data_IF_934880657189
#
_entry.id   IF_934880657189
#
_cell.length_a   1.000
_cell.length_b   1.000
_cell.length_c   1.000
_cell.angle_alpha   90.00
_cell.angle_beta   90.00
_cell.angle_gamma   90.00
#
_symmetry.space_group_name_H-M   'P 1'
#
loop_
_entity.id
_entity.type
_entity.pdbx_description
1 polymer ?
#
# COMPACT_ATOMS: atom_id res chain seq x y z
N UNK A 1 -57.38 28.09 -23.39
CA UNK A 1 -57.34 28.12 -21.89
C UNK A 1 -56.38 27.80 -21.30
N UNK A 2 -54.94 27.82 -21.10
CA UNK A 2 -53.80 27.78 -21.18
C UNK A 2 -53.51 28.04 -19.44
N UNK A 3 -53.56 26.79 -18.72
CA UNK A 3 -53.00 27.10 -16.89
C UNK A 3 -51.41 27.11 -16.96
N UNK A 4 -50.81 28.29 -16.82
CA UNK A 4 -49.42 28.19 -15.94
C UNK A 4 -49.77 28.10 -14.93
N UNK A 5 -48.54 26.94 -14.62
CA UNK A 5 -47.39 26.16 -13.59
C UNK A 5 -46.47 27.06 -13.00
N UNK A 6 -46.51 28.31 -11.63
CA UNK A 6 -45.11 28.48 -11.75
C UNK A 6 -44.81 27.62 -10.63
N UNK A 7 -43.67 27.15 -11.21
CA UNK A 7 -42.50 26.35 -10.47
C UNK A 7 -42.16 27.46 -9.50
N UNK A 8 -42.40 27.84 -7.74
CA UNK A 8 -40.95 28.35 -7.19
C UNK A 8 -40.20 27.42 -6.78
N UNK A 9 -38.94 28.20 -6.92
CA UNK A 9 -38.02 27.62 -6.83
C UNK A 9 -37.12 28.36 -5.29
N UNK A 10 -37.18 27.40 -4.25
CA UNK A 10 -36.79 27.87 -2.73
C UNK A 10 -35.37 27.61 -2.65
N UNK A 11 -34.88 28.64 -2.49
CA UNK A 11 -33.66 28.86 -2.41
C UNK A 11 -33.19 27.71 -1.14
N UNK A 12 -31.88 27.66 -1.35
CA UNK A 12 -30.96 26.80 0.29
C UNK A 12 -30.76 27.77 1.02
N UNK A 13 -31.06 27.58 2.31
CA UNK A 13 -30.28 28.24 3.73
C UNK A 13 -28.82 28.97 3.28
N UNK A 14 -28.58 29.68 4.32
CA UNK A 14 -27.31 29.94 3.81
C UNK A 14 -26.51 29.12 5.25
N UNK A 15 -24.87 29.11 4.62
CA UNK A 15 -24.15 27.76 5.45
C UNK A 15 -23.54 29.07 6.79
N UNK A 16 -23.51 28.39 7.79
CA UNK A 16 -23.57 29.27 8.92
C UNK A 16 -21.69 29.60 8.88
N UNK A 17 -20.90 31.12 9.67
CA UNK A 17 -19.45 31.35 9.10
C UNK A 17 -18.53 30.33 9.99
N UNK A 18 -17.65 30.14 9.71
CA UNK A 18 -16.62 29.33 9.86
C UNK A 18 -15.39 29.66 11.38
N UNK A 19 -15.96 29.13 12.36
CA UNK A 19 -15.18 29.48 13.23
C UNK A 19 -13.53 29.35 13.09
N UNK A 20 -12.35 30.22 13.34
CA UNK A 20 -11.29 29.91 12.94
C UNK A 20 -10.98 28.87 14.40
N UNK A 21 -10.01 27.94 13.78
CA UNK A 21 -9.97 27.00 15.19
C UNK A 21 -8.20 27.73 15.72
N UNK A 22 -8.18 27.92 17.13
CA UNK A 22 -6.72 28.06 17.85
C UNK A 22 -6.07 26.79 17.56
N UNK A 23 -4.51 27.36 17.34
CA UNK A 23 -3.41 26.39 17.33
C UNK A 23 -3.18 25.53 18.33
N UNK A 24 -2.97 23.98 18.38
CA UNK A 24 -3.58 22.84 18.89
C UNK A 24 -1.94 23.14 19.36
N UNK A 25 -2.36 22.72 20.64
CA UNK A 25 -0.72 22.24 21.86
C UNK A 25 -0.34 21.12 21.54
N UNK A 26 1.13 21.41 21.24
CA UNK A 26 2.00 20.29 20.59
C UNK A 26 1.82 19.18 22.04
N UNK A 27 1.70 18.08 21.63
CA UNK A 27 2.08 16.74 22.73
C UNK A 27 3.24 16.25 22.15
N UNK A 28 4.45 16.18 22.14
CA UNK A 28 5.13 15.86 21.61
C UNK A 28 5.40 14.34 21.86
N UNK A 29 4.89 13.80 21.02
CA UNK A 29 5.06 12.65 21.11
C UNK A 29 6.28 12.03 20.54
N UNK A 30 7.43 11.49 21.55
CA UNK A 30 8.59 11.41 20.75
C UNK A 30 8.55 10.38 19.54
N UNK A 31 9.08 11.03 18.30
CA UNK A 31 9.64 9.81 17.20
C UNK A 31 10.72 9.59 17.26
N UNK A 32 10.80 7.90 17.42
CA UNK A 32 11.89 7.23 17.14
C UNK A 32 12.65 7.62 15.58
N UNK A 33 14.01 7.52 16.08
CA UNK A 33 14.72 8.04 14.96
C UNK A 33 15.57 6.79 14.65
N UNK A 34 15.56 6.42 13.47
CA UNK A 34 15.90 5.60 12.67
C UNK A 34 17.36 5.47 12.89
N UNK A 35 18.11 4.34 12.99
CA UNK A 35 19.79 4.17 13.09
C UNK A 35 20.58 4.36 11.96
N UNK A 36 21.32 5.24 11.98
CA UNK A 36 22.14 5.86 11.24
C UNK A 36 23.68 4.83 11.47
N UNK A 37 24.31 4.63 10.55
CA UNK A 37 25.90 3.44 10.39
C UNK A 37 26.75 3.78 11.28
N UNK A 38 26.80 2.84 12.17
CA UNK A 38 28.10 3.27 12.93
C UNK A 38 29.38 3.45 12.25
N UNK A 39 30.62 3.95 12.45
CA UNK A 39 31.78 4.03 12.58
C UNK A 39 33.19 2.99 13.32
N UNK A 40 33.88 1.90 12.49
CA UNK A 40 34.63 1.16 13.22
C UNK A 40 35.51 1.73 14.40
N UNK A 41 35.74 1.23 15.06
CA UNK A 41 36.47 1.38 16.30
C UNK A 41 37.73 0.50 16.29
N UNK A 42 38.78 0.49 16.52
CA UNK A 42 40.10 -0.12 16.50
C UNK A 42 40.50 -0.64 18.05
N UNK A 43 40.35 -1.67 18.24
CA UNK A 43 40.80 -2.12 19.59
C UNK A 43 42.15 -2.35 19.51
N UNK A 44 43.07 -1.85 20.73
CA UNK A 44 43.97 -1.94 21.44
C UNK A 44 43.65 -1.91 23.02
N UNK A 45 44.68 -3.45 23.38
CA UNK A 45 45.05 -3.26 24.92
C UNK A 45 43.73 -4.11 25.74
N UNK A 46 44.26 -5.03 25.93
CA UNK A 46 44.57 -5.59 26.89
C UNK A 46 44.79 -5.80 28.55
N UNK A 47 43.58 -5.65 29.52
CA UNK A 47 43.91 -5.58 30.96
C UNK A 47 43.29 -6.81 31.54
N UNK A 48 44.00 -7.62 32.58
CA UNK A 48 43.31 -9.10 33.16
C UNK A 48 41.86 -8.64 34.01
N UNK A 49 40.93 -9.40 34.02
CA UNK A 49 39.85 -9.28 34.79
C UNK A 49 39.78 -9.71 36.16
N UNK A 50 39.47 -8.93 37.31
CA UNK A 50 39.36 -9.36 38.37
C UNK A 50 38.94 -10.87 38.88
N UNK A 51 39.13 -11.29 39.96
CA UNK A 51 38.74 -13.10 40.79
C UNK A 51 37.11 -12.81 41.02
N UNK A 52 36.36 -13.87 40.42
CA UNK A 52 34.89 -13.53 40.86
C UNK A 52 35.01 -14.11 42.70
N UNK A 53 33.73 -13.27 43.07
CA UNK A 53 33.34 -13.66 44.80
C UNK A 53 32.58 -14.79 44.65
N UNK A 54 33.17 -15.67 45.72
CA UNK A 54 32.49 -17.00 46.31
C UNK A 54 31.04 -17.12 46.31
N UNK A 55 30.31 -18.22 46.03
CA UNK A 55 29.01 -18.59 45.80
C UNK A 55 28.25 -17.76 47.15
N UNK A 56 27.32 -17.22 46.12
CA UNK A 56 26.03 -17.04 46.71
C UNK A 56 25.00 -17.90 46.80
N UNK A 57 24.94 -19.10 47.71
CA UNK A 57 23.68 -19.91 48.04
C UNK A 57 22.96 -19.56 48.32
N UNK A 58 21.16 -19.99 47.85
CA UNK A 58 19.94 -19.48 48.37
C UNK A 58 19.46 -18.17 48.04
N UNK A 59 18.82 -18.44 47.29
CA UNK A 59 17.28 -17.51 47.09
C UNK A 59 16.30 -18.09 46.58
N UNK A 60 15.63 -18.97 47.08
CA UNK A 60 14.32 -19.33 46.94
C UNK A 60 13.18 -19.05 45.62
N UNK A 61 12.97 -18.96 44.75
CA UNK A 61 11.53 -19.30 44.70
C UNK A 61 11.01 -18.35 43.47
N UNK A 62 11.80 -17.02 42.71
CA UNK A 62 11.27 -15.80 41.79
C UNK A 62 12.32 -16.30 40.21
N UNK A 63 13.34 -16.66 40.44
CA UNK A 63 13.84 -16.88 38.79
C UNK A 63 13.66 -17.66 38.39
N UNK A 64 13.26 -18.80 38.51
CA UNK A 64 13.09 -19.95 37.62
C UNK A 64 11.78 -20.22 37.09
N UNK A 65 10.48 -19.44 37.48
CA UNK A 65 9.28 -19.29 37.01
C UNK A 65 8.96 -18.28 36.08
N UNK A 66 9.81 -16.92 35.89
CA UNK A 66 10.43 -16.20 34.90
C UNK A 66 11.11 -16.33 33.76
N UNK A 67 11.77 -17.69 33.66
CA UNK A 67 13.02 -17.94 33.29
C UNK A 67 11.89 -18.98 32.51
N UNK A 68 10.74 -19.78 32.77
CA UNK A 68 9.85 -20.99 32.23
C UNK A 68 9.03 -20.19 31.57
N UNK A 69 8.47 -18.60 32.26
CA UNK A 69 7.65 -18.01 31.48
C UNK A 69 7.69 -17.66 29.96
N UNK A 70 9.26 -17.43 29.88
CA UNK A 70 10.03 -16.70 29.06
C UNK A 70 10.40 -17.67 27.85
N UNK A 71 10.58 -19.01 28.25
CA UNK A 71 10.54 -19.63 27.46
C UNK A 71 9.34 -20.50 26.51
N UNK A 72 8.29 -20.39 27.75
CA UNK A 72 7.21 -21.09 26.83
C UNK A 72 6.54 -20.01 25.53
N UNK A 73 6.98 -18.71 25.61
CA UNK A 73 6.53 -17.28 25.08
C UNK A 73 7.58 -17.57 23.38
N UNK A 74 8.75 -17.96 23.57
CA UNK A 74 9.56 -18.05 22.31
C UNK A 74 9.16 -20.00 22.14
N UNK A 75 8.49 -20.87 22.51
CA UNK A 75 7.93 -21.86 21.95
C UNK A 75 6.96 -21.40 21.04
N UNK A 76 6.14 -20.40 21.99
CA UNK A 76 4.98 -20.41 20.73
C UNK A 76 4.84 -19.42 19.66
N UNK A 77 5.90 -18.75 19.96
CA UNK A 77 6.06 -17.98 19.00
C UNK A 77 6.85 -19.00 17.82
N UNK A 78 7.96 -19.63 18.23
CA UNK A 78 8.91 -20.36 17.02
C UNK A 78 7.73 -21.58 16.67
N UNK A 79 7.12 -22.20 17.36
CA UNK A 79 6.34 -23.59 17.06
C UNK A 79 4.94 -23.33 16.84
N UNK A 80 4.19 -22.32 17.42
CA UNK A 80 2.84 -21.91 16.67
C UNK A 80 2.32 -21.36 15.93
N UNK A 81 3.64 -20.03 15.87
CA UNK A 81 3.56 -19.08 14.78
C UNK A 81 4.25 -19.14 13.92
N UNK A 82 5.31 -20.24 13.98
CA UNK A 82 6.58 -20.19 12.86
C UNK A 82 7.45 -19.23 12.81
N UNK A 83 7.73 -18.42 13.79
CA UNK A 83 8.08 -16.91 13.42
C UNK A 83 9.85 -17.27 14.51
N UNK A 84 10.77 -16.94 13.54
CA UNK A 84 12.28 -16.64 14.21
C UNK A 84 11.64 -15.75 15.14
N UNK A 85 11.96 -16.35 16.87
CA UNK A 85 12.22 -15.52 17.89
C UNK A 85 13.09 -14.48 18.12
N UNK A 86 14.25 -14.63 17.73
CA UNK A 86 15.34 -14.08 17.31
C UNK A 86 15.46 -12.36 16.88
N UNK A 87 14.38 -12.74 15.43
CA UNK A 87 14.34 -11.13 14.61
C UNK A 87 12.74 -10.60 15.12
N UNK A 88 11.94 -11.61 15.57
CA UNK A 88 10.94 -10.82 16.57
C UNK A 88 11.41 -10.08 17.54
N UNK A 89 12.18 -10.35 18.46
CA UNK A 89 12.68 -9.69 19.65
C UNK A 89 13.48 -8.65 19.34
N UNK A 90 14.26 -8.61 17.97
CA UNK A 90 15.18 -7.97 17.79
C UNK A 90 14.78 -6.37 17.24
N UNK A 91 13.48 -7.01 16.26
CA UNK A 91 12.60 -5.89 16.04
C UNK A 91 11.55 -5.32 17.09
N UNK A 92 10.97 -6.20 17.94
CA UNK A 92 10.24 -5.50 18.67
C UNK A 92 11.02 -6.21 20.58
N UNK A 93 11.44 -5.27 20.90
CA UNK A 93 12.03 -5.21 22.07
C UNK A 93 11.11 -6.01 23.13
N UNK A 94 9.71 -5.12 23.01
CA UNK A 94 8.35 -5.41 24.09
C UNK A 94 8.49 -6.33 24.52
N UNK A 95 8.98 -7.78 23.65
CA UNK A 95 8.10 -8.99 23.12
C UNK A 95 8.83 -9.66 24.84
N UNK A 96 9.78 -8.78 25.09
CA UNK A 96 10.74 -9.72 26.40
C UNK A 96 9.56 -9.65 28.02
N UNK A 97 9.25 -8.56 28.03
CA UNK A 97 8.41 -8.22 29.28
C UNK A 97 6.92 -8.55 28.84
N UNK A 98 6.54 -8.48 27.26
CA UNK A 98 4.96 -8.97 27.37
C UNK A 98 4.65 -10.34 28.01
N UNK A 99 3.44 -10.07 28.37
CA UNK A 99 2.76 -11.68 28.70
C UNK A 99 2.11 -12.61 27.93
N UNK A 100 2.34 -13.94 27.77
CA UNK A 100 1.83 -14.63 26.49
C UNK A 100 0.54 -14.57 26.33
N UNK A 101 -0.19 -14.04 27.20
CA UNK A 101 -1.90 -13.76 27.26
C UNK A 101 -2.01 -12.68 25.96
N UNK A 102 -0.96 -11.63 26.24
CA UNK A 102 -1.61 -10.52 25.11
C UNK A 102 -1.09 -10.91 23.74
N UNK A 103 -0.23 -11.73 23.69
CA UNK A 103 0.26 -12.14 22.41
C UNK A 103 -0.45 -13.53 21.73
N UNK A 104 -0.96 -13.94 22.77
CA UNK A 104 -2.18 -14.72 22.23
C UNK A 104 -3.65 -14.34 22.08
N UNK A 105 -3.77 -13.42 22.67
CA UNK A 105 -5.30 -11.84 22.57
C UNK A 105 -4.93 -11.30 21.11
N UNK A 106 -3.73 -10.76 20.38
CA UNK A 106 -3.38 -10.40 19.51
C UNK A 106 -3.62 -10.88 18.41
N UNK A 107 -3.37 -12.51 18.26
CA UNK A 107 -2.68 -13.78 17.22
C UNK A 107 -4.89 -14.06 17.42
N UNK A 108 -5.33 -14.31 18.22
CA UNK A 108 -6.94 -14.43 18.30
C UNK A 108 -7.93 -13.32 17.75
N UNK A 109 -7.43 -12.09 17.81
CA UNK A 109 -8.38 -11.00 17.46
C UNK A 109 -7.93 -11.19 16.10
N UNK A 110 -6.55 -10.93 15.27
CA UNK A 110 -6.68 -10.82 13.94
C UNK A 110 -7.71 -12.50 13.37
N UNK A 111 -7.80 -13.35 13.81
CA UNK A 111 -8.31 -14.90 13.71
C UNK A 111 -9.93 -14.48 13.35
N UNK A 112 -10.16 -13.52 15.03
CA UNK A 112 -11.72 -13.28 14.87
C UNK A 112 -11.93 -12.45 13.62
N UNK A 113 -11.45 -11.28 13.18
CA UNK A 113 -11.54 -10.90 11.90
C UNK A 113 -11.19 -11.53 10.13
N UNK A 114 -11.33 -13.06 10.61
CA UNK A 114 -11.38 -13.81 9.48
C UNK A 114 -10.08 -14.24 8.56
N UNK A 115 -8.74 -13.87 9.45
CA UNK A 115 -7.77 -14.43 8.74
C UNK A 115 -7.26 -15.66 9.46
N UNK A 116 -6.43 -16.61 8.25
CA UNK A 116 -6.29 -18.24 8.96
C UNK A 116 -4.83 -18.02 9.90
N UNK A 117 -4.37 -18.96 10.62
CA UNK A 117 -3.33 -18.96 11.47
C UNK A 117 -2.20 -18.24 9.94
N UNK A 118 -1.76 -19.17 9.25
CA UNK A 118 -0.71 -18.78 8.11
C UNK A 118 -0.89 -17.07 7.56
N UNK A 119 -2.09 -16.68 7.29
CA UNK A 119 -1.53 -15.14 7.45
C UNK A 119 -1.54 -14.27 8.15
N UNK A 120 -1.62 -14.90 9.21
CA UNK A 120 -1.49 -14.08 11.26
C UNK A 120 0.11 -14.51 11.40
N UNK A 121 0.51 -15.65 11.00
CA UNK A 121 1.91 -15.58 11.21
C UNK A 121 2.76 -14.93 10.04
N UNK A 122 2.40 -14.56 8.86
CA UNK A 122 3.00 -13.86 7.82
C UNK A 122 3.09 -12.29 8.23
N UNK A 123 1.77 -11.75 9.10
CA UNK A 123 1.53 -10.63 9.31
C UNK A 123 2.76 -10.22 10.38
N UNK A 124 2.73 -11.20 11.30
CA UNK A 124 3.46 -11.19 12.63
C UNK A 124 4.91 -10.88 12.14
N UNK A 125 5.64 -11.73 11.46
CA UNK A 125 6.66 -12.17 11.05
C UNK A 125 7.01 -10.67 9.91
N UNK A 126 6.49 -9.80 9.28
CA UNK A 126 6.34 -8.49 9.07
C UNK A 126 6.36 -7.42 9.62
N UNK A 127 5.60 -7.51 10.94
CA UNK A 127 5.71 -6.46 11.79
C UNK A 127 5.18 -7.42 13.26
N UNK A 128 6.19 -7.27 13.77
CA UNK A 128 6.16 -8.10 15.31
C UNK A 128 6.01 -6.70 16.48
N UNK A 129 5.75 -5.81 15.87
CA UNK A 129 5.33 -4.77 17.07
C UNK A 129 3.43 -5.48 17.21
N UNK A 130 3.04 -5.74 16.14
CA UNK A 130 1.38 -6.17 16.65
C UNK A 130 1.60 -7.48 17.23
N UNK A 131 2.50 -7.94 18.19
CA UNK A 131 2.29 -9.29 19.30
C UNK A 131 2.18 -8.16 20.22
N UNK A 132 2.32 -7.25 20.13
CA UNK A 132 2.33 -6.53 21.69
C UNK A 132 1.47 -5.62 21.48
N UNK A 133 0.37 -5.23 20.32
CA UNK A 133 -0.10 -4.05 20.37
C UNK A 133 -1.40 -4.53 21.52
N UNK A 134 -1.70 -3.18 21.46
CA UNK A 134 -3.14 -3.04 22.36
C UNK A 134 -4.74 -3.53 21.38
N UNK A 135 -4.96 -4.71 21.08
CA UNK A 135 -6.04 -4.97 20.39
C UNK A 135 -6.94 -4.19 20.25
N UNK A 136 -7.70 -3.47 21.58
CA UNK A 136 -8.79 -2.60 21.49
C UNK A 136 -8.43 -1.33 21.03
N UNK A 137 -7.53 -0.80 21.00
CA UNK A 137 -7.04 0.24 21.25
C UNK A 137 -6.24 0.49 19.43
N UNK A 138 -5.57 -0.70 18.94
CA UNK A 138 -4.54 -0.79 17.60
C UNK A 138 -5.55 -1.07 16.53
N UNK A 139 -5.94 -2.28 17.26
CA UNK A 139 -6.14 -3.21 15.66
C UNK A 139 -7.68 -3.11 15.55
N UNK A 140 -8.52 -2.68 16.63
CA UNK A 140 -10.37 -2.87 16.56
C UNK A 140 -10.76 -1.66 15.16
N UNK A 141 -9.60 -0.06 15.92
CA UNK A 141 -10.26 0.78 14.92
C UNK A 141 -10.20 0.90 13.51
N UNK A 142 -8.95 0.05 12.95
CA UNK A 142 -8.63 0.00 11.88
C UNK A 142 -9.54 -1.43 10.99
N UNK A 143 -10.08 -2.44 11.58
CA UNK A 143 -10.91 -3.06 11.08
C UNK A 143 -12.48 -2.46 10.65
N UNK A 144 -13.42 -1.31 12.46
CA UNK A 144 -13.58 -1.06 12.16
C UNK A 144 -13.54 0.21 10.87
N UNK A 145 -12.71 0.68 10.84
CA UNK A 145 -12.46 1.91 9.34
C UNK A 145 -12.94 0.72 8.26
N UNK A 146 -12.32 -0.30 8.26
CA UNK A 146 -12.45 -1.05 6.44
C UNK A 146 -13.69 -1.40 6.39
N UNK A 147 -14.30 -1.96 7.82
CA UNK A 147 -15.64 -2.72 7.51
C UNK A 147 -16.61 -1.20 7.28
N UNK A 148 -16.69 -0.26 8.31
CA UNK A 148 -17.17 0.97 7.71
C UNK A 148 -17.09 1.80 7.47
N UNK A 149 -16.49 3.11 7.52
CA UNK A 149 -16.29 3.59 6.39
C UNK A 149 -15.90 3.67 5.43
N UNK A 150 -15.10 2.48 4.95
CA UNK A 150 -14.39 2.45 3.15
C UNK A 150 -15.20 1.55 2.31
N UNK A 151 -16.13 0.87 3.22
CA UNK A 151 -17.71 -0.29 2.96
C UNK A 151 -16.52 -2.12 2.45
N UNK A 152 -15.74 -2.81 3.41
CA UNK A 152 -15.23 -4.20 2.44
C UNK A 152 -16.24 -4.79 3.18
N UNK A 153 -16.54 -6.15 2.23
CA UNK A 153 -17.53 -6.92 2.89
C UNK A 153 -16.37 -7.41 4.04
N UNK A 154 -16.56 -8.23 5.21
CA UNK A 154 -16.36 -9.49 5.94
C UNK A 154 -15.36 -10.33 5.19
N UNK A 155 -16.06 -11.05 4.24
CA UNK A 155 -15.44 -11.84 3.56
C UNK A 155 -13.59 -11.44 2.63
N UNK A 156 -14.00 -9.99 2.20
CA UNK A 156 -12.66 -10.13 2.13
C UNK A 156 -11.92 -9.16 2.66
N UNK A 157 -11.84 -9.35 4.08
CA UNK A 157 -10.96 -8.85 5.09
C UNK A 157 -9.82 -9.22 5.23
N UNK A 158 -9.83 -11.12 4.49
CA UNK A 158 -8.81 -11.61 4.71
C UNK A 158 -7.90 -11.17 3.49
N UNK A 159 -8.59 -11.04 2.49
CA UNK A 159 -7.91 -10.51 1.28
C UNK A 159 -7.17 -9.25 0.97
N UNK A 160 -7.59 -8.18 1.78
CA UNK A 160 -7.13 -6.79 2.32
C UNK A 160 -5.99 -7.02 3.07
N UNK A 161 -6.20 -7.49 4.04
CA UNK A 161 -5.21 -7.60 5.12
C UNK A 161 -3.76 -8.61 4.40
N UNK A 162 -4.09 -9.79 3.97
CA UNK A 162 -2.80 -10.40 2.95
C UNK A 162 -2.38 -10.01 2.36
N UNK A 163 -2.86 -8.80 1.27
CA UNK A 163 -2.43 -7.73 0.07
C UNK A 163 -1.77 -6.83 0.35
N UNK A 164 -2.15 -5.97 1.99
CA UNK A 164 -1.59 -5.06 2.49
C UNK A 164 -1.32 -5.04 4.06
N UNK A 165 -0.90 -5.93 4.49
CA UNK A 165 -0.65 -5.95 6.27
C UNK A 165 -0.26 -4.55 7.28
N UNK A 166 0.48 -3.29 5.73
CA UNK A 166 0.65 -1.99 6.56
C UNK A 166 -0.32 -1.92 7.24
N UNK A 167 -1.65 -2.19 6.50
CA UNK A 167 -2.99 -1.10 7.19
C UNK A 167 -2.98 -1.46 8.55
N UNK A 168 -2.63 -2.66 9.40
CA UNK A 168 -2.70 -3.21 10.77
C UNK A 168 -1.91 -2.11 11.58
N UNK A 169 -0.81 -1.38 11.16
CA UNK A 169 -0.05 -0.69 11.54
C UNK A 169 0.37 0.92 11.19
N UNK A 170 -1.01 1.17 10.89
CA UNK A 170 -1.16 2.56 10.26
C UNK A 170 -2.54 3.17 11.01
N UNK A 171 -1.74 4.67 11.68
CA UNK A 171 -3.04 5.14 12.27
C UNK A 171 -3.96 5.56 11.50
N UNK A 172 -5.46 5.00 12.15
CA UNK A 172 -6.84 5.13 11.07
C UNK A 172 -6.61 7.43 11.43
N UNK A 173 -6.55 7.85 12.11
CA UNK A 173 -6.62 9.31 12.29
C UNK A 173 -5.31 9.96 11.15
N UNK A 174 -4.48 9.58 10.97
CA UNK A 174 -3.61 10.61 10.78
C UNK A 174 -2.92 9.86 8.99
N UNK A 175 -3.45 8.80 8.91
CA UNK A 175 -2.93 8.27 7.47
C UNK A 175 -4.29 7.64 6.74
N UNK A 176 -4.79 6.66 7.31
CA UNK A 176 -5.85 6.15 6.63
C UNK A 176 -7.47 6.69 6.08
N UNK A 177 -7.30 7.69 7.26
CA UNK A 177 -8.71 8.25 6.99
C UNK A 177 -8.31 9.77 6.03
N UNK A 178 -7.22 10.53 6.32
CA UNK A 178 -7.21 11.18 5.23
C UNK A 178 -6.45 10.93 4.21
N UNK A 179 -6.22 10.01 3.67
CA UNK A 179 -5.88 9.33 2.29
C UNK A 179 -7.53 9.02 1.49
N UNK A 180 -8.12 8.18 2.54
CA UNK A 180 -9.35 7.82 2.05
C UNK A 180 -10.60 9.29 1.43
N UNK A 181 -9.96 10.07 2.44
CA UNK A 181 -11.25 11.40 2.16
C UNK A 181 -10.73 12.07 1.09
N UNK A 182 -9.30 12.01 0.85
CA UNK A 182 -8.57 12.60 -0.70
C UNK A 182 -9.48 12.11 -1.68
N UNK A 183 -9.26 10.14 -1.81
CA UNK A 183 -9.75 9.61 -2.41
C UNK A 183 -11.08 9.84 -2.96
N UNK A 184 -12.37 9.91 -2.02
CA UNK A 184 -13.49 10.41 -2.08
C UNK A 184 -13.53 11.02 -2.84
N UNK A 185 -13.09 12.17 -2.43
CA UNK A 185 -12.98 13.87 -3.44
C UNK A 185 -12.08 13.63 -4.57
N UNK A 186 -11.43 12.96 -5.14
CA UNK A 186 -10.71 12.52 -6.74
C UNK A 186 -12.34 11.75 -7.53
N UNK A 187 -12.67 11.07 -6.52
CA UNK A 187 -13.85 10.32 -7.38
C UNK A 187 -14.08 8.80 -7.18
N UNK A 188 -13.45 8.13 -6.20
CA UNK A 188 -13.35 7.28 -5.41
C UNK A 188 -14.63 6.51 -4.75
N UNK A 189 -15.63 6.91 -5.56
CA UNK A 189 -17.55 6.03 -4.54
C UNK A 189 -18.20 5.53 -5.77
N UNK A 190 -19.09 4.93 -5.86
CA UNK A 190 -19.59 4.27 -6.37
C UNK A 190 -19.19 3.17 -6.72
N UNK A 191 -19.25 3.06 -8.57
CA UNK A 191 -18.62 2.03 -9.16
C UNK A 191 -17.08 1.88 -8.87
N UNK A 192 -16.51 3.09 -8.53
CA UNK A 192 -14.92 3.10 -8.39
C UNK A 192 -14.54 3.22 -7.08
N UNK A 193 -15.70 2.81 -5.70
CA UNK A 193 -14.92 2.53 -4.73
C UNK A 193 -14.08 1.66 -4.49
N UNK A 194 -13.36 2.13 -3.35
CA UNK A 194 -12.50 1.70 -2.61
C UNK A 194 -12.26 -0.18 -2.66
N UNK A 195 -11.85 -1.08 -3.04
CA UNK A 195 -11.98 -2.54 -3.16
C UNK A 195 -10.89 -3.16 -2.38
N UNK A 196 -11.25 -4.28 -2.07
CA UNK A 196 -9.63 -5.28 -1.61
C UNK A 196 -8.00 -5.10 -2.40
N UNK A 197 -8.25 -4.65 -3.44
CA UNK A 197 -7.31 -4.65 -4.16
C UNK A 197 -7.15 -3.17 -4.47
N UNK A 198 -7.95 -2.36 -3.89
CA UNK A 198 -7.32 -0.85 -4.23
C UNK A 198 -7.04 -0.22 -2.51
N UNK A 199 -7.05 -1.10 -1.59
CA UNK A 199 -7.23 -0.85 -0.49
C UNK A 199 -5.46 -0.53 0.17
N UNK A 200 -4.67 -0.40 -0.73
CA UNK A 200 -3.32 -0.16 -0.76
C UNK A 200 -3.01 1.22 -0.76
N UNK A 201 -4.15 1.71 -1.37
CA UNK A 201 -3.98 3.71 -1.80
C UNK A 201 -3.87 3.55 0.07
N UNK A 202 -4.76 3.38 0.62
CA UNK A 202 -5.20 4.35 2.15
C UNK A 202 -3.78 4.13 2.49
N UNK A 203 -2.76 3.66 2.80
CA UNK A 203 -1.38 3.36 3.21
C UNK A 203 -0.31 4.46 2.62
N UNK A 204 -0.76 5.23 1.66
CA UNK A 204 0.05 6.31 1.18
C UNK A 204 -0.50 7.30 1.79
N UNK A 205 0.43 8.54 1.34
CA UNK A 205 0.63 10.12 2.07
C UNK A 205 -0.07 10.76 0.76
N UNK A 206 -0.93 11.66 0.90
CA UNK A 206 -1.54 12.32 0.18
C UNK A 206 -0.67 13.24 -0.66
N UNK A 207 -0.25 14.34 0.42
CA UNK A 207 1.00 15.22 0.14
C UNK A 207 2.62 14.84 -0.34
N UNK A 208 2.92 13.51 -0.37
CA UNK A 208 3.76 12.91 -0.66
C UNK A 208 3.83 12.37 -1.72
N UNK A 209 2.55 11.39 -1.95
CA UNK A 209 2.21 10.49 -2.95
C UNK A 209 1.10 11.05 -4.07
N UNK A 210 -0.06 11.14 -3.32
CA UNK A 210 -1.14 11.11 -4.57
C UNK A 210 -0.78 12.65 -5.22
N UNK A 211 -0.63 13.86 -4.55
CA UNK A 211 -0.25 14.78 -5.15
C UNK A 211 0.89 15.37 -6.41
N UNK A 212 2.03 14.82 -5.93
CA UNK A 212 2.60 14.56 -7.33
C UNK A 212 2.71 14.21 -8.20
N UNK A 213 1.93 13.37 -8.19
CA UNK A 213 1.64 12.07 -9.06
C UNK A 213 0.89 12.73 -9.99
N UNK A 214 -0.90 13.57 -9.52
CA UNK A 214 -1.53 14.27 -10.10
C UNK A 214 -0.56 15.22 -10.99
N UNK A 215 0.03 16.29 -10.25
CA UNK A 215 0.68 16.95 -10.74
C UNK A 215 1.54 16.92 -12.09
N UNK A 216 2.32 15.95 -12.21
CA UNK A 216 3.32 15.40 -12.92
C UNK A 216 2.18 14.86 -14.08
N UNK A 217 0.85 14.22 -14.56
CA UNK A 217 0.44 13.82 -15.28
C UNK A 217 -0.33 15.13 -15.78
N UNK A 218 -0.38 16.36 -15.45
CA UNK A 218 -1.24 17.39 -15.37
C UNK A 218 0.14 18.22 -15.89
N UNK A 219 1.26 18.18 -15.26
CA UNK A 219 2.37 18.80 -16.37
C UNK A 219 2.79 17.91 -17.99
N UNK A 220 2.38 17.16 -17.96
CA UNK A 220 2.46 16.34 -19.29
C UNK A 220 1.07 16.66 -20.41
N UNK A 221 0.21 17.96 -19.94
CA UNK A 221 -0.85 18.73 -20.17
C UNK A 221 -2.40 18.16 -20.43
N UNK A 222 -2.36 17.08 -19.11
CA UNK A 222 -3.70 16.38 -19.20
C UNK A 222 -4.56 17.55 -18.39
N UNK A 223 -6.02 18.03 -18.52
CA UNK A 223 -6.62 18.66 -17.77
C UNK A 223 -6.93 17.88 -16.39
N UNK A 224 -7.60 18.89 -15.17
CA UNK A 224 -7.94 18.18 -13.85
C UNK A 224 -8.92 16.89 -14.17
N UNK A 225 -9.65 17.23 -15.19
CA UNK A 225 -10.74 16.21 -15.35
C UNK A 225 -10.42 15.18 -16.33
N UNK A 226 -9.63 14.97 -16.89
CA UNK A 226 -8.86 13.58 -17.61
C UNK A 226 -8.08 12.92 -16.83
N UNK A 227 -7.02 13.61 -16.24
CA UNK A 227 -6.45 13.19 -14.90
C UNK A 227 -7.21 12.56 -13.75
N UNK A 228 -8.60 12.98 -13.38
CA UNK A 228 -8.90 12.25 -12.88
C UNK A 228 -9.71 10.92 -13.48
N UNK A 229 -10.28 10.91 -14.70
CA UNK A 229 -10.48 9.98 -15.60
C UNK A 229 -9.81 8.63 -15.34
N UNK A 230 -8.54 9.36 -15.76
CA UNK A 230 -7.39 8.13 -16.01
C UNK A 230 -6.95 7.39 -14.92
N UNK A 231 -7.15 8.54 -13.76
CA UNK A 231 -6.80 7.63 -12.37
C UNK A 231 -7.95 6.58 -11.85
N UNK A 232 -9.13 7.02 -12.16
CA UNK A 232 -10.53 6.11 -11.68
C UNK A 232 -10.20 4.88 -12.40
N UNK A 233 -9.76 5.18 -13.87
CA UNK A 233 -10.33 3.65 -14.82
C UNK A 233 -8.34 2.56 -14.70
N UNK A 234 -7.67 3.41 -13.89
CA UNK A 234 -6.19 2.90 -13.53
C UNK A 234 -5.70 2.98 -12.29
N UNK A 235 -6.59 2.70 -11.22
CA UNK A 235 -6.12 3.47 -9.77
C UNK A 235 -4.57 3.17 -9.68
N UNK A 236 -4.35 2.37 -10.01
CA UNK A 236 -2.54 1.71 -10.04
C UNK A 236 -1.44 2.69 -10.74
N UNK A 237 -2.26 3.83 -11.26
CA UNK A 237 -1.47 5.19 -11.54
C UNK A 237 -0.72 5.92 -10.18
N UNK A 238 -1.62 5.55 -9.38
CA UNK A 238 -0.97 6.53 -7.84
C UNK A 238 -0.27 5.45 -7.38
N UNK A 239 0.12 4.13 -7.27
CA UNK A 239 1.18 3.38 -6.62
C UNK A 239 2.51 3.48 -7.67
N UNK A 240 2.24 3.64 -8.75
CA UNK A 240 3.39 3.89 -9.64
C UNK A 240 4.72 4.89 -9.45
N UNK A 241 5.97 5.06 -9.55
CA UNK A 241 7.04 5.77 -9.50
C UNK A 241 6.81 6.75 -10.54
N UNK A 242 7.24 7.85 -10.19
CA UNK A 242 7.46 9.35 -11.49
C UNK A 242 8.56 8.87 -11.77
N UNK A 243 9.57 8.81 -11.38
CA UNK A 243 10.96 8.54 -11.98
C UNK A 243 11.67 7.17 -12.57
N UNK A 244 10.91 5.91 -11.96
CA UNK A 244 11.15 5.03 -12.48
C UNK A 244 10.19 3.87 -13.18
N UNK A 245 8.86 4.67 -13.21
CA UNK A 245 7.68 4.24 -14.24
C UNK A 245 7.30 5.74 -15.79
N UNK A 246 6.72 6.81 -14.88
CA UNK A 246 5.98 7.47 -15.72
C UNK A 246 6.44 8.15 -16.45
N UNK A 247 8.06 8.63 -16.00
CA UNK A 247 9.64 8.93 -17.00
C UNK A 247 9.61 8.27 -18.37
N UNK A 248 10.53 7.05 -18.14
CA UNK A 248 11.26 6.89 -19.19
C UNK A 248 9.89 5.59 -20.09
N UNK A 249 8.22 5.52 -19.25
CA UNK A 249 6.93 5.38 -20.32
C UNK A 249 6.98 6.57 -21.44
N UNK A 250 7.01 7.66 -20.91
CA UNK A 250 5.85 8.69 -21.58
C UNK A 250 7.38 9.15 -22.96
N UNK A 251 8.84 9.22 -22.29
CA UNK A 251 9.99 9.27 -23.21
C UNK A 251 9.84 8.69 -24.07
N UNK A 252 9.60 7.35 -24.03
CA UNK A 252 9.56 6.12 -24.82
C UNK A 252 8.12 6.15 -25.67
N UNK A 253 7.38 6.80 -25.43
CA UNK A 253 5.93 6.76 -26.34
C UNK A 253 5.71 8.02 -27.03
N UNK A 254 6.79 8.86 -26.45
CA UNK A 254 6.58 10.22 -27.38
C UNK A 254 7.82 10.54 -28.46
N UNK A 255 9.41 9.56 -28.16
CA UNK A 255 9.94 10.03 -29.04
C UNK A 255 10.57 8.67 -29.98
N UNK A 256 10.19 7.50 -29.04
CA UNK A 256 10.82 6.26 -29.77
C UNK A 256 9.50 5.63 -30.76
N UNK A 257 7.86 5.40 -29.88
CA UNK A 257 7.10 5.54 -30.77
C UNK A 257 6.30 6.53 -31.62
N UNK A 258 6.47 7.37 -31.64
CA UNK A 258 6.56 9.17 -32.17
C UNK A 258 5.09 9.17 -32.06
N UNK A 259 4.52 8.67 -31.31
CA UNK A 259 2.64 8.75 -30.44
C UNK A 259 2.33 10.01 -30.00
N UNK A 260 1.13 10.30 -29.20
CA UNK A 260 0.57 11.65 -29.06
C UNK A 260 0.21 11.19 -27.60
N UNK A 261 0.95 11.74 -26.97
CA UNK A 261 0.58 11.91 -25.43
C UNK A 261 -0.92 11.74 -24.97
N UNK A 262 -2.08 12.41 -25.83
CA UNK A 262 -3.36 11.90 -25.82
C UNK A 262 -4.10 10.59 -25.31
N UNK A 263 -3.13 9.89 -26.54
CA UNK A 263 -3.29 8.18 -26.32
C UNK A 263 -3.53 7.61 -24.97
N UNK A 264 -2.53 8.03 -24.07
CA UNK A 264 -2.77 7.61 -22.90
C UNK A 264 -4.16 8.18 -21.90
N UNK A 265 -4.60 8.82 -22.45
CA UNK A 265 -6.29 9.29 -21.71
C UNK A 265 -6.82 8.34 -22.08
N UNK A 266 -7.22 7.70 -23.51
CA UNK A 266 -7.58 6.52 -23.65
C UNK A 266 -7.19 5.34 -23.23
N UNK A 267 -6.30 5.06 -22.87
CA UNK A 267 -5.66 3.61 -22.58
C UNK A 267 -4.44 4.31 -21.63
N UNK A 268 -4.94 4.52 -20.26
CA UNK A 268 -3.87 4.82 -18.71
C UNK A 268 -3.40 3.84 -18.39
N UNK A 269 -4.55 2.44 -18.87
CA UNK A 269 -3.01 1.02 -18.47
C UNK A 269 -1.49 0.98 -19.11
N UNK A 270 -1.44 1.22 -19.99
CA UNK A 270 -0.08 1.74 -20.68
C UNK A 270 0.78 1.68 -19.51
N UNK A 271 0.50 2.27 -18.57
CA UNK A 271 1.92 2.93 -17.41
C UNK A 271 1.85 1.27 -16.22
N UNK A 272 1.37 0.50 -16.69
CA UNK A 272 0.88 -1.23 -16.35
C UNK A 272 1.76 -2.54 -17.02
N UNK A 273 1.97 -1.62 -18.00
CA UNK A 273 2.95 -3.05 -18.87
C UNK A 273 4.22 -2.39 -18.35
N UNK A 274 5.30 -3.59 -18.54
CA UNK A 274 6.46 -3.49 -18.61
C UNK A 274 7.31 -3.13 -19.98
N UNK A 275 8.25 -1.70 -19.47
CA UNK A 275 8.75 -1.32 -20.84
C UNK A 275 9.46 -2.30 -22.08
N UNK A 276 10.98 -2.71 -20.87
CA UNK A 276 11.61 -3.77 -21.58
C UNK A 276 11.08 -4.73 -22.23
N UNK A 277 10.23 -5.37 -21.23
CA UNK A 277 9.97 -6.84 -21.51
C UNK A 277 8.59 -6.86 -22.57
N UNK A 278 7.97 -5.60 -22.65
CA UNK A 278 6.66 -6.37 -23.34
C UNK A 278 6.67 -4.82 -24.19
N UNK A 279 6.78 -3.55 -24.03
CA UNK A 279 6.02 -2.62 -25.00
C UNK A 279 7.56 -2.52 -25.97
N UNK A 280 8.75 -2.49 -25.24
CA UNK A 280 9.51 -2.07 -26.28
C UNK A 280 10.45 -3.22 -27.89
N UNK A 281 9.71 -4.34 -26.89
CA UNK A 281 9.74 -5.61 -27.89
C UNK A 281 8.43 -5.21 -29.37
N UNK A 282 7.69 -5.36 -27.94
CA UNK A 282 6.16 -5.23 -29.51
C UNK A 282 5.93 -4.00 -30.24
N UNK A 283 6.65 -2.94 -29.91
CA UNK A 283 6.71 -1.51 -30.83
C UNK A 283 7.94 -1.62 -31.87
N UNK A 284 8.78 -2.63 -31.73
CA UNK A 284 10.05 -3.08 -32.56
C UNK A 284 9.44 -3.99 -33.68
N UNK A 285 8.49 -5.08 -33.33
CA UNK A 285 8.03 -5.82 -34.01
C UNK A 285 6.92 -5.32 -35.36
N UNK A 286 6.03 -4.14 -35.03
CA UNK A 286 5.41 -3.18 -35.40
C UNK A 286 5.92 -2.81 -36.38
N UNK A 287 7.33 -1.94 -36.09
CA UNK A 287 8.29 -0.72 -37.14
C UNK A 287 8.97 -1.84 -37.84
N UNK A 288 9.42 -2.89 -37.72
CA UNK A 288 10.31 -3.84 -38.51
C UNK A 288 8.89 -4.26 -39.78
N UNK A 289 8.10 -4.14 -39.23
CA UNK A 289 6.53 -5.04 -40.51
C UNK A 289 6.42 -3.72 -41.21
N UNK A 290 6.16 -2.67 -40.57
CA UNK A 290 5.98 -1.48 -41.06
C UNK A 290 4.58 -1.07 -40.69
N UNK A 291 3.77 -1.74 -39.54
CA UNK A 291 2.62 -1.85 -39.15
C UNK A 291 1.79 -0.80 -38.48
N UNK A 292 0.84 -0.02 -37.89
CA UNK A 292 0.43 0.71 -36.66
C UNK A 292 -0.71 -0.10 -36.56
N UNK A 293 -0.56 -0.28 -34.67
CA UNK A 293 -1.65 -0.69 -34.33
C UNK A 293 -1.97 0.43 -32.79
N UNK A 294 -3.40 0.18 -32.45
CA UNK A 294 -3.34 0.87 -31.20
C UNK A 294 -2.67 0.29 -30.28
N UNK A 295 -2.28 1.33 -28.82
CA UNK A 295 -2.00 0.87 -27.61
C UNK A 295 -2.46 -0.43 -27.04
N UNK A 296 -3.97 0.04 -26.88
CA UNK A 296 -4.65 -1.20 -26.30
C UNK A 296 -4.41 -2.54 -26.66
N UNK A 297 -4.76 -2.80 -28.05
CA UNK A 297 -4.63 -3.84 -29.08
C UNK A 297 -3.36 -4.18 -28.54
N UNK A 298 -2.22 -3.76 -29.18
CA UNK A 298 -1.02 -3.94 -29.13
C UNK A 298 -0.38 -4.68 -27.81
N UNK A 299 -1.16 -4.12 -26.55
CA UNK A 299 -0.52 -4.10 -25.25
C UNK A 299 -1.54 -5.03 -24.08
N UNK A 300 -3.13 -5.01 -24.11
CA UNK A 300 -3.91 -5.96 -23.55
C UNK A 300 -3.66 -7.79 -23.84
N UNK A 301 -3.36 -7.94 -25.07
CA UNK A 301 -3.54 -9.31 -25.80
C UNK A 301 -2.36 -10.39 -25.23
N UNK A 302 -2.44 -11.54 -25.15
CA UNK A 302 -1.17 -12.52 -25.05
C UNK A 302 -0.35 -12.34 -25.84
N UNK A 303 0.71 -12.76 -25.75
CA UNK A 303 2.01 -13.05 -26.62
C UNK A 303 1.94 -13.55 -28.29
N UNK A 304 0.97 -14.61 -28.06
CA UNK A 304 0.41 -15.62 -28.81
C UNK A 304 -0.58 -14.64 -30.03
N UNK A 305 -1.39 -14.55 -28.95
CA UNK A 305 -2.75 -13.36 -30.05
C UNK A 305 -1.94 -11.83 -30.63
N UNK A 306 -1.26 -11.32 -30.10
CA UNK A 306 -0.36 -10.24 -30.68
C UNK A 306 0.46 -10.93 -31.59
N UNK A 307 1.01 -12.14 -31.55
CA UNK A 307 1.67 -12.80 -33.13
C UNK A 307 0.91 -12.77 -34.19
N UNK A 308 -0.25 -13.71 -33.67
CA UNK A 308 -1.52 -13.88 -34.50
C UNK A 308 -1.68 -12.66 -35.53
N UNK A 309 -1.81 -11.42 -34.44
CA UNK A 309 -2.85 -10.58 -35.10
C UNK A 309 -1.55 -9.82 -35.80
N UNK A 310 -0.28 -9.99 -35.66
CA UNK A 310 0.67 -9.29 -36.47
C UNK A 310 0.86 -10.11 -37.98
N UNK A 311 0.41 -11.07 -38.09
CA UNK A 311 0.96 -11.83 -38.88
C UNK A 311 -0.64 -11.73 -40.34
N UNK A 312 -1.68 -11.73 -39.44
CA UNK A 312 -3.09 -11.28 -40.23
C UNK A 312 -2.72 -9.88 -40.90
N UNK A 313 -2.47 -8.88 -40.29
CA UNK A 313 -1.73 -7.45 -40.91
C UNK A 313 -1.40 -7.14 -41.93
N UNK A 314 -0.26 -8.67 -41.84
CA UNK A 314 1.08 -8.42 -42.74
C UNK A 314 0.41 -9.28 -43.58
N UNK A 315 -0.37 -10.49 -43.95
CA UNK A 315 -0.73 -10.89 -44.85
C UNK A 315 -2.05 -9.69 -45.95
N UNK A 316 -2.78 -9.64 -45.15
CA UNK A 316 -3.69 -8.32 -45.81
C UNK A 316 -2.93 -7.34 -46.47
N UNK A 317 -2.20 -6.97 -45.71
CA UNK A 317 -1.24 -5.74 -46.28
C UNK A 317 -0.48 -5.77 -47.85
N UNK A 318 -0.26 -7.25 -47.96
CA UNK A 318 0.33 -7.92 -49.06
C UNK A 318 -1.02 -8.04 -49.85
N UNK A 319 -2.16 -8.87 -49.75
CA UNK A 319 -3.19 -9.11 -50.45
C UNK A 319 -3.79 -7.46 -51.50
N UNK A 320 -3.53 -6.61 -50.42
CA UNK A 320 -3.96 -5.01 -51.18
C UNK A 320 -2.81 -4.45 -51.91
N UNK A 321 -1.66 -5.13 -51.87
CA UNK A 321 -0.84 -4.17 -52.92
C UNK A 321 -1.07 -5.39 -54.56
N UNK A 322 -1.30 -6.52 -54.77
CA UNK A 322 -1.66 -7.26 -55.69
C UNK A 322 -2.81 -6.73 -56.89
#
# INVERSE_FOLDING_TARGET
MLLRLHLSLSQPPPVPPILDPSPPILSXRRLCPHPRANPVLRTTGSSPLPPLPPTLLDFPGSSSDAGLRFREKLLFIEHDLGLDSSRALHLNPYLRSAPLSAIRSAVDALLSFGLLHADASRVFAMYPSLLTCETSADLVPVFRFLLGPVGIPFPDIRKVVARCPRLLVSSVHDRLLPAFNFLRRLGFVGRHRITCRTTVLLVSSVEDTFIPKLEYLRGLGFSQRETRSMVLRSPGLLTFSIENNFKPKVEFLRHEMGRDLSELKDFPQYFSFNLERKIKPRHRLLTESRLWMPLSEMLKVSDGDFLARLLEMRLSSIDDKL
#
